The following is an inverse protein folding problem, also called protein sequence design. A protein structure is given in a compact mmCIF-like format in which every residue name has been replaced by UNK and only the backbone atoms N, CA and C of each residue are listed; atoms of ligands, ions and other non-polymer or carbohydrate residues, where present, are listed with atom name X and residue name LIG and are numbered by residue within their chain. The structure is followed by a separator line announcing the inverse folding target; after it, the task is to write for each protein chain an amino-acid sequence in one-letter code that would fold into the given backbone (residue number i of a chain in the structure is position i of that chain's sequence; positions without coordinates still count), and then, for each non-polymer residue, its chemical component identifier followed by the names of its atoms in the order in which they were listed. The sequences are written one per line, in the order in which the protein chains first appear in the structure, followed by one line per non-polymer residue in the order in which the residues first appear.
data_IF_460753523327
#
_entry.id   IF_460753523327
#
_cell.length_a   1.000
_cell.length_b   1.000
_cell.length_c   1.000
_cell.angle_alpha   90.00
_cell.angle_beta   90.00
_cell.angle_gamma   90.00
#
_symmetry.space_group_name_H-M   'P 1'
#
loop_
_entity.id
_entity.type
_entity.pdbx_description
1 polymer ?
#
# COMPACT_ATOMS: atom_id res chain seq x y z
N UNK A 1 -3.51 -13.76 2.45
CA UNK A 1 -3.45 -12.53 1.64
C UNK A 1 -2.55 -13.05 0.79
N UNK A 2 -2.07 -12.24 -0.61
CA UNK A 2 -1.26 -12.22 -1.60
C UNK A 2 -0.22 -10.82 -2.03
N UNK A 3 1.03 -11.69 -1.88
CA UNK A 3 2.46 -10.81 -1.83
C UNK A 3 2.10 -10.19 -3.42
N UNK A 4 3.03 -9.15 -3.79
CA UNK A 4 2.95 -8.70 -5.62
C UNK A 4 4.06 -7.95 -5.35
N UNK A 5 4.82 -8.20 -6.26
CA UNK A 5 6.41 -7.37 -6.72
C UNK A 5 6.21 -6.25 -6.08
N UNK A 6 7.61 -5.62 -5.24
CA UNK A 6 7.78 -4.49 -5.07
C UNK A 6 8.00 -3.24 -5.86
N UNK A 7 7.48 -2.62 -5.26
CA UNK A 7 7.31 -1.15 -5.95
C UNK A 7 8.02 -0.32 -5.83
N UNK A 8 9.07 0.43 -6.79
CA UNK A 8 9.78 1.90 -6.20
C UNK A 8 8.98 3.12 -6.46
N UNK A 9 8.57 4.01 -5.18
CA UNK A 9 7.62 4.82 -5.21
C UNK A 9 8.48 5.95 -4.49
N UNK A 10 9.12 7.23 -4.91
CA UNK A 10 9.73 8.06 -4.68
C UNK A 10 11.12 7.66 -4.40
N UNK A 11 11.89 6.72 -5.00
CA UNK A 11 13.21 6.27 -4.40
C UNK A 11 13.06 5.04 -3.27
N UNK A 12 12.30 5.14 -2.91
CA UNK A 12 12.11 4.11 -1.99
C UNK A 12 11.01 2.39 -2.24
N UNK A 13 11.20 1.65 -1.52
CA UNK A 13 10.99 0.09 -1.78
C UNK A 13 9.63 -0.21 -0.70
N UNK A 14 8.58 0.12 -1.90
CA UNK A 14 7.22 -0.31 -1.10
C UNK A 14 6.47 -1.95 -1.58
N UNK A 15 6.41 -2.30 -0.69
CA UNK A 15 6.01 -3.54 -0.63
C UNK A 15 4.57 -3.85 -0.31
N UNK A 16 4.06 -4.37 -1.41
CA UNK A 16 2.01 -4.71 -1.66
C UNK A 16 1.77 -5.92 -1.78
N UNK A 17 0.71 -6.03 -0.36
CA UNK A 17 -0.06 -6.95 -0.30
C UNK A 17 -1.77 -7.04 -0.50
N UNK A 18 -2.14 -7.97 -0.76
CA UNK A 18 -4.01 -7.97 -1.64
C UNK A 18 -4.53 -9.16 -0.42
N UNK A 19 -5.57 -8.87 0.35
CA UNK A 19 -6.43 -9.52 0.53
C UNK A 19 -7.96 -9.65 -0.26
N UNK A 20 -7.89 -10.77 -1.24
CA UNK A 20 -9.44 -10.32 -2.54
C UNK A 20 -10.49 -10.27 -1.81
N UNK A 21 -10.48 -11.74 -0.69
CA UNK A 21 -11.63 -11.93 -0.13
C UNK A 21 -12.04 -10.89 1.18
N UNK A 22 -11.35 -9.76 1.30
CA UNK A 22 -11.47 -8.84 2.31
C UNK A 22 -11.49 -7.28 1.44
N UNK A 23 -11.40 -7.63 -0.04
CA UNK A 23 -10.97 -5.96 -0.49
C UNK A 23 -10.10 -5.21 -0.08
N UNK A 24 -9.05 -5.52 0.50
CA UNK A 24 -7.72 -4.60 1.18
C UNK A 24 -6.99 -4.86 0.29
N UNK A 25 -6.41 -3.78 0.10
CA UNK A 25 -4.68 -3.82 -0.32
C UNK A 25 -3.75 -3.04 0.57
N UNK A 26 -2.73 -3.50 0.79
CA UNK A 26 -1.66 -2.55 1.81
C UNK A 26 -0.36 -2.00 1.18
N UNK A 27 0.16 -1.42 1.50
CA UNK A 27 1.26 -0.62 1.26
C UNK A 27 2.18 -0.99 2.64
N UNK A 28 3.51 -0.88 2.52
CA UNK A 28 4.45 -1.79 3.61
C UNK A 28 5.81 -0.40 3.06
N UNK A 29 6.04 0.13 3.94
CA UNK A 29 7.32 1.11 3.65
C UNK A 29 8.18 0.99 5.08
N UNK A 30 9.00 0.47 4.59
CA UNK A 30 10.37 0.47 5.92
C UNK A 30 11.42 1.64 5.72
N UNK A 31 11.45 2.41 6.88
CA UNK A 31 12.73 3.72 7.30
C UNK A 31 13.10 3.26 9.07
N UNK A 32 14.60 3.02 8.55
CA UNK A 32 15.21 2.55 9.54
C UNK A 32 14.23 1.02 10.21
N UNK A 33 14.29 1.37 11.74
CA UNK A 33 13.24 -0.04 12.32
C UNK A 33 12.13 -0.07 12.50
N UNK A 34 11.56 1.41 11.84
CA UNK A 34 10.25 1.73 11.69
C UNK A 34 9.40 1.46 10.57
N UNK A 35 7.88 0.50 10.63
CA UNK A 35 7.34 -0.05 9.12
C UNK A 35 6.14 1.12 9.40
N UNK A 36 5.74 1.65 8.31
CA UNK A 36 4.14 2.19 8.04
C UNK A 36 3.42 1.77 7.03
N UNK A 37 2.34 1.28 7.12
CA UNK A 37 1.41 0.38 6.37
C UNK A 37 0.60 1.61 5.83
N UNK A 38 0.08 1.55 4.64
CA UNK A 38 -1.57 1.87 4.27
C UNK A 38 -2.13 0.92 4.12
N UNK A 39 -3.30 0.95 5.00
CA UNK A 39 -4.42 -0.08 4.77
C UNK A 39 -5.62 0.63 3.97
N UNK A 40 -5.67 -0.11 2.44
CA UNK A 40 -7.00 0.64 1.82
C UNK A 40 -7.71 -0.68 1.33
N UNK A 41 -9.54 -0.23 2.14
CA UNK A 41 -10.43 -0.99 2.04
C UNK A 41 -11.68 -0.29 1.85
N UNK A 42 -12.57 -0.89 1.39
CA UNK A 42 -14.00 -0.71 0.63
C UNK A 42 -15.16 -1.40 1.02
N UNK A 43 -15.42 -0.64 2.22
CA UNK A 43 -16.86 -1.37 2.84
C UNK A 43 -18.17 -1.72 1.83
N UNK A 44 -18.18 -0.58 0.98
CA UNK A 44 -19.56 -0.45 0.39
C UNK A 44 -19.52 -0.55 -1.26
N UNK A 45 -19.98 -1.15 -2.02
CA UNK A 45 -19.81 -1.72 -3.62
C UNK A 45 -18.20 -0.96 -3.59
N UNK A 46 -16.99 -2.35 -3.28
CA UNK A 46 -15.53 -1.93 -3.47
C UNK A 46 -15.40 -2.50 -4.94
N UNK A 47 -14.39 -1.43 -5.32
CA UNK A 47 -13.97 -1.39 -6.84
C UNK A 47 -13.29 -2.95 -7.01
N UNK A 48 -12.78 -2.93 -8.06
CA UNK A 48 -11.59 -4.09 -8.49
C UNK A 48 -10.09 -4.24 -7.30
N UNK A 49 -9.86 -5.62 -7.29
CA UNK A 49 -8.68 -5.09 -6.19
C UNK A 49 -7.53 -4.17 -6.73
N UNK A 50 -7.20 -3.86 -8.08
CA UNK A 50 -6.52 -3.17 -8.74
C UNK A 50 -6.55 -1.84 -8.52
N UNK A 51 -7.98 -1.34 -8.76
CA UNK A 51 -8.23 -0.04 -8.22
C UNK A 51 -7.96 0.08 -6.89
N UNK A 52 -7.94 -0.40 -5.64
CA UNK A 52 -7.85 -0.41 -4.84
C UNK A 52 -6.73 -0.29 -3.92
N UNK A 53 -5.58 -1.20 -4.82
CA UNK A 53 -4.43 -0.80 -4.70
C UNK A 53 -3.73 0.04 -5.56
N UNK A 54 -4.01 0.49 -6.80
CA UNK A 54 -3.65 2.09 -7.25
C UNK A 54 -3.67 3.21 -5.99
N UNK A 55 -5.21 3.44 -5.34
CA UNK A 55 -5.62 3.69 -4.37
C UNK A 55 -4.53 4.04 -3.16
N UNK A 56 -4.10 2.36 -2.72
CA UNK A 56 -3.20 2.33 -1.24
C UNK A 56 -1.88 3.14 -1.93
N UNK A 57 -1.26 2.76 -3.57
CA UNK A 57 0.00 2.97 -3.32
C UNK A 57 0.15 4.79 -3.87
N UNK A 58 -1.53 5.25 -4.15
CA UNK A 58 -1.13 6.64 -4.27
C UNK A 58 -1.54 7.48 -2.99
N UNK A 59 -1.92 6.73 -2.18
CA UNK A 59 -1.43 7.32 -0.55
C UNK A 59 -0.36 7.27 0.05
N UNK A 60 0.36 6.18 -0.12
CA UNK A 60 1.94 5.88 0.09
C UNK A 60 2.49 7.27 -0.37
N UNK A 61 2.20 7.04 -2.26
CA UNK A 61 3.34 7.93 -2.34
C UNK A 61 3.11 9.62 -2.28
N UNK A 62 1.41 10.19 -1.59
CA UNK A 62 1.45 11.37 -0.64
C UNK A 62 2.11 11.38 0.39
N UNK A 63 2.10 10.55 0.93
CA UNK A 63 2.84 10.33 2.58
C UNK A 63 4.32 9.86 2.99
N UNK A 64 5.00 9.18 1.80
CA UNK A 64 6.31 8.76 1.71
C UNK A 64 7.36 9.35 1.99
N UNK A 65 7.25 10.86 1.95
CA UNK A 65 8.28 12.28 2.31
C UNK A 65 7.66 13.15 3.86
N UNK A 66 7.21 12.27 3.93
CA UNK A 66 6.52 12.69 5.67
C UNK A 66 7.39 11.53 6.53
N UNK A 67 7.66 10.45 5.91
CA UNK A 67 8.52 9.59 6.85
C UNK A 67 9.91 9.93 7.15
N UNK A 68 10.29 10.16 8.43
CA UNK A 68 11.65 10.57 8.86
C UNK A 68 12.83 9.11 8.53
N UNK A 69 13.83 9.62 8.62
CA UNK A 69 14.86 8.63 8.07
C UNK A 69 15.25 8.24 9.31
#
# INVERSE_FOLDING_TARGET
MSWHDDLAVSGRIVAVSTEPDQRVCDTYVQTGSAIVVTTTHFSYKPPPISEICDKAIAFTRATIDQMPE
#
